data_IF_391311463006
#
_entry.id   IF_391311463006
#
_cell.length_a   1.000
_cell.length_b   1.000
_cell.length_c   1.000
_cell.angle_alpha   90.00
_cell.angle_beta   90.00
_cell.angle_gamma   90.00
#
_symmetry.space_group_name_H-M   'P 1'
#
loop_
_entity.id
_entity.type
_entity.pdbx_description
1 polymer ?
#
# COMPACT_ATOMS: atom_id res chain seq x y z
N UNK A 1 -14.94 -7.91 -8.01
CA UNK A 1 -15.11 -8.24 -6.41
C UNK A 1 -14.86 -9.54 -7.16
N UNK A 2 -14.31 -10.47 -6.27
CA UNK A 2 -14.59 -12.04 -5.86
C UNK A 2 -15.08 -12.75 -5.05
N UNK A 3 -15.47 -14.02 -4.95
CA UNK A 3 -15.65 -14.81 -4.09
C UNK A 3 -14.82 -15.94 -4.33
N UNK A 4 -14.64 -16.88 -2.76
CA UNK A 4 -14.23 -18.22 -2.95
C UNK A 4 -15.27 -19.09 -3.16
N UNK A 5 -15.28 -19.95 -3.97
CA UNK A 5 -16.55 -20.66 -3.86
C UNK A 5 -15.46 -22.26 -4.66
N UNK A 6 -15.80 -23.61 -4.41
CA UNK A 6 -15.14 -24.89 -4.97
C UNK A 6 -14.12 -24.58 -5.26
N UNK A 7 -13.20 -24.15 -4.27
CA UNK A 7 -11.56 -23.92 -4.39
C UNK A 7 -11.24 -23.26 -5.28
N UNK A 8 -11.98 -22.65 -5.63
CA UNK A 8 -11.89 -21.63 -7.39
C UNK A 8 -12.46 -20.12 -6.79
N UNK A 9 -11.18 -19.32 -7.04
CA UNK A 9 -11.68 -17.13 -7.02
C UNK A 9 -12.73 -17.05 -7.95
N UNK A 10 -13.71 -16.76 -8.10
CA UNK A 10 -14.75 -16.55 -8.99
C UNK A 10 -14.94 -15.17 -9.21
N UNK A 11 -15.07 -14.20 -10.42
CA UNK A 11 -15.56 -13.40 -10.03
C UNK A 11 -17.05 -12.92 -9.66
N UNK A 12 -17.70 -11.89 -8.90
CA UNK A 12 -18.97 -11.98 -8.72
C UNK A 12 -19.59 -10.71 -8.94
N UNK A 13 -19.14 -9.66 -9.25
CA UNK A 13 -19.02 -8.54 -9.90
C UNK A 13 -18.04 -7.42 -10.01
N UNK A 14 -18.63 -6.01 -10.33
CA UNK A 14 -17.87 -5.15 -10.04
C UNK A 14 -17.15 -4.54 -8.97
N UNK A 15 -16.21 -4.04 -9.06
CA UNK A 15 -15.05 -3.98 -7.78
C UNK A 15 -16.27 -2.56 -7.17
N UNK A 16 -15.95 -2.29 -5.31
CA UNK A 16 -16.17 -1.07 -4.93
C UNK A 16 -15.72 0.31 -5.06
N UNK A 17 -15.77 1.07 -5.25
CA UNK A 17 -14.99 2.47 -5.48
C UNK A 17 -14.02 2.15 -4.34
N UNK A 18 -12.87 2.64 -5.27
CA UNK A 18 -11.83 2.52 -4.15
C UNK A 18 -11.48 3.68 -3.27
N UNK A 19 -10.84 3.63 -1.59
CA UNK A 19 -10.87 5.10 -1.06
C UNK A 19 -9.78 5.93 -1.47
N UNK A 20 -9.39 7.03 -1.62
CA UNK A 20 -8.37 7.87 -1.82
C UNK A 20 -7.24 7.15 -1.71
N UNK A 21 -6.30 6.74 -2.47
CA UNK A 21 -5.35 5.73 -2.40
C UNK A 21 -4.26 6.32 -1.08
N UNK A 22 -3.83 5.59 -0.07
CA UNK A 22 -2.91 6.35 1.52
C UNK A 22 -1.43 5.63 0.35
N UNK A 23 -0.52 6.39 0.34
CA UNK A 23 0.76 5.98 0.11
C UNK A 23 1.39 5.19 1.81
N UNK A 24 2.43 4.75 1.31
CA UNK A 24 3.45 4.10 2.46
C UNK A 24 4.43 4.82 2.74
N UNK A 25 4.83 5.42 3.63
CA UNK A 25 6.34 6.21 3.09
C UNK A 25 6.97 5.35 4.19
N UNK A 26 8.36 4.71 3.65
CA UNK A 26 9.13 4.25 4.54
C UNK A 26 9.70 4.95 5.60
N UNK A 27 9.88 4.56 6.80
CA UNK A 27 10.08 5.33 7.99
C UNK A 27 11.66 5.57 7.99
N UNK A 28 12.57 5.31 6.60
CA UNK A 28 13.87 6.14 6.95
C UNK A 28 13.82 7.34 6.05
N UNK A 29 12.70 7.76 5.58
CA UNK A 29 12.36 8.92 4.08
C UNK A 29 12.71 9.98 4.99
N UNK A 30 13.38 10.61 4.41
CA UNK A 30 13.99 11.14 3.10
C UNK A 30 15.33 10.63 3.69
N UNK A 31 16.28 9.77 2.95
CA UNK A 31 17.54 9.24 2.93
C UNK A 31 18.62 8.92 1.43
N UNK A 32 19.74 8.99 1.88
CA UNK A 32 20.69 9.36 0.81
C UNK A 32 20.57 7.83 -0.09
N UNK A 33 20.84 8.36 -1.31
CA UNK A 33 21.48 6.61 -1.83
C UNK A 33 21.64 5.84 -1.45
N UNK A 34 22.55 6.36 -0.67
CA UNK A 34 23.97 5.62 0.36
C UNK A 34 23.55 4.62 1.38
N UNK A 35 21.99 5.68 1.67
CA UNK A 35 21.56 4.60 2.81
C UNK A 35 21.06 3.69 2.50
N UNK A 36 19.84 3.80 1.30
CA UNK A 36 19.05 2.75 1.05
C UNK A 36 19.86 1.39 0.19
N UNK A 37 21.00 1.57 -0.59
CA UNK A 37 21.93 0.68 -0.66
C UNK A 37 22.71 -0.43 0.17
N UNK A 38 22.85 0.13 0.81
CA UNK A 38 23.53 -1.18 2.27
C UNK A 38 22.84 -1.99 2.67
N UNK A 39 21.74 -2.14 2.46
CA UNK A 39 21.16 -3.36 2.78
C UNK A 39 19.48 -3.45 2.04
N UNK A 40 19.01 -4.38 2.48
CA UNK A 40 17.65 -4.66 1.59
C UNK A 40 16.45 -3.80 2.59
N UNK A 41 15.93 -3.09 1.72
CA UNK A 41 14.75 -2.16 2.22
C UNK A 41 13.28 -3.26 2.27
N UNK A 42 13.19 -2.84 3.26
CA UNK A 42 12.01 -3.63 4.09
C UNK A 42 10.79 -3.05 4.44
N UNK A 43 9.80 -3.21 3.45
CA UNK A 43 8.55 -2.89 4.47
C UNK A 43 7.56 -4.01 5.08
N UNK A 44 8.23 -4.56 5.82
CA UNK A 44 7.40 -5.11 7.02
C UNK A 44 6.54 -4.39 8.23
N UNK A 45 6.95 -3.23 8.41
CA UNK A 45 5.56 -2.38 9.13
C UNK A 45 4.50 -2.07 8.95
N UNK A 46 4.34 -2.14 7.40
CA UNK A 46 3.28 -1.65 6.54
C UNK A 46 2.23 -2.39 6.60
N UNK A 47 0.95 -2.14 7.17
CA UNK A 47 -0.13 -2.72 7.68
C UNK A 47 -1.22 -2.17 6.81
N UNK A 48 -2.18 -3.08 6.75
CA UNK A 48 -3.39 -2.83 5.48
C UNK A 48 -4.77 -3.10 6.48
N UNK A 49 -5.52 -2.64 6.13
CA UNK A 49 -7.27 -2.44 7.05
C UNK A 49 -8.24 -2.63 6.03
N UNK A 50 -9.09 -3.05 6.39
CA UNK A 50 -10.38 -2.53 5.64
C UNK A 50 -11.44 -1.86 6.25
N UNK A 51 -10.91 -1.12 7.31
CA UNK A 51 -11.50 -0.12 8.49
C UNK A 51 -11.75 1.11 7.79
N UNK A 52 -12.52 1.38 6.50
CA UNK A 52 -12.67 2.62 6.05
C UNK A 52 -12.45 4.48 6.77
N UNK A 53 -12.36 4.05 8.20
CA UNK A 53 -12.22 5.13 9.19
C UNK A 53 -11.01 4.81 9.79
N UNK A 54 -10.03 4.24 9.39
CA UNK A 54 -9.01 4.23 9.78
C UNK A 54 -7.64 5.43 10.20
N UNK A 55 -7.77 5.72 11.59
CA UNK A 55 -6.79 7.04 11.60
C UNK A 55 -5.43 7.06 12.20
N UNK A 56 -5.07 5.62 11.48
CA UNK A 56 -3.43 5.20 11.90
C UNK A 56 -2.69 5.38 10.32
N UNK A 57 -3.53 6.16 9.01
CA UNK A 57 -2.25 6.29 7.83
C UNK A 57 -2.25 4.44 7.44
N UNK A 58 -2.51 4.08 7.84
CA UNK A 58 -2.74 2.48 7.42
C UNK A 58 -3.33 2.43 5.88
N UNK A 59 -2.79 1.76 5.41
CA UNK A 59 -3.20 0.97 3.75
C UNK A 59 -4.95 0.50 3.63
N UNK A 60 -5.76 1.14 3.44
CA UNK A 60 -7.19 0.59 3.40
C UNK A 60 -7.51 -0.16 2.02
N UNK A 61 -7.80 -1.16 2.44
CA UNK A 61 -8.31 -2.12 1.41
C UNK A 61 -9.49 -2.81 1.38
N UNK A 62 -10.55 -2.72 0.25
CA UNK A 62 -11.62 -3.72 0.16
C UNK A 62 -11.49 -4.68 0.14
N UNK A 63 -11.93 -5.78 1.19
CA UNK A 63 -11.99 -7.36 0.91
C UNK A 63 -12.62 -7.68 -0.31
N UNK A 64 -11.93 -8.70 -0.84
CA UNK A 64 -12.48 -9.91 -1.85
C UNK A 64 -12.25 -9.00 -3.44
N UNK A 65 -10.70 -8.43 -3.27
CA UNK A 65 -10.63 -7.37 -4.47
C UNK A 65 -8.91 -8.02 -4.70
N UNK A 66 -8.65 -7.99 -5.74
CA UNK A 66 -7.44 -8.18 -5.97
C UNK A 66 -6.54 -6.69 -6.41
N UNK A 67 -5.29 -6.88 -5.52
CA UNK A 67 -4.39 -5.69 -5.38
C UNK A 67 -2.90 -5.73 -6.23
N UNK A 68 -2.22 -4.88 -6.61
CA UNK A 68 -0.97 -4.69 -7.25
C UNK A 68 -0.01 -3.98 -6.50
N UNK A 69 0.90 -4.46 -5.55
CA UNK A 69 1.99 -3.82 -4.82
C UNK A 69 2.94 -2.86 -5.80
N UNK A 70 3.13 -1.83 -5.70
CA UNK A 70 4.15 -0.75 -6.47
C UNK A 70 4.67 -0.32 -5.56
N UNK A 71 5.98 0.12 -6.00
CA UNK A 71 7.16 0.21 -5.20
C UNK A 71 7.60 2.08 -5.93
N UNK A 72 7.76 2.67 -5.41
CA UNK A 72 8.24 4.41 -5.70
C UNK A 72 9.27 4.83 -5.60
N UNK A 73 10.22 4.83 -6.06
CA UNK A 73 11.15 6.24 -5.61
C UNK A 73 11.37 7.12 -6.30
N UNK A 74 11.80 8.29 -5.14
CA UNK A 74 11.59 9.62 -5.60
C UNK A 74 12.93 9.99 -4.89
N UNK A 75 13.03 11.29 -5.74
CA UNK A 75 14.35 12.36 -5.33
C UNK A 75 13.99 13.43 -4.75
N UNK A 76 14.22 13.55 -3.28
CA UNK A 76 13.21 14.60 -2.44
C UNK A 76 14.22 14.93 -1.43
N UNK A 77 14.10 16.27 -0.79
CA UNK A 77 14.62 16.73 0.13
C UNK A 77 14.07 17.02 1.59
N UNK A 78 12.83 16.83 1.54
CA UNK A 78 11.78 16.31 2.68
C UNK A 78 10.16 15.34 2.17
N UNK A 79 9.51 15.11 2.82
CA UNK A 79 8.68 14.45 2.51
C UNK A 79 7.37 15.10 1.91
N UNK A 80 7.22 16.62 2.43
CA UNK A 80 6.46 16.93 1.93
C UNK A 80 6.37 17.67 0.51
N UNK A 81 7.56 17.32 -0.35
CA UNK A 81 7.34 17.24 -1.60
C UNK A 81 6.58 16.31 -2.72
N UNK A 82 5.90 15.53 -2.01
CA UNK A 82 5.49 14.26 -2.30
C UNK A 82 3.60 14.55 -2.05
N UNK A 83 3.50 15.45 -1.24
CA UNK A 83 2.08 15.63 -1.38
C UNK A 83 1.23 16.88 -2.65
#
# INVERSE_FOLDING_TARGET
RYKYNNSEWVVTGKAEPHMPGRFYIHLDSPASGNHWMKQTVSFHKMKLTNNNLDQNAHIILNSMHKYQPRIHVVQANDIFSMR
#
